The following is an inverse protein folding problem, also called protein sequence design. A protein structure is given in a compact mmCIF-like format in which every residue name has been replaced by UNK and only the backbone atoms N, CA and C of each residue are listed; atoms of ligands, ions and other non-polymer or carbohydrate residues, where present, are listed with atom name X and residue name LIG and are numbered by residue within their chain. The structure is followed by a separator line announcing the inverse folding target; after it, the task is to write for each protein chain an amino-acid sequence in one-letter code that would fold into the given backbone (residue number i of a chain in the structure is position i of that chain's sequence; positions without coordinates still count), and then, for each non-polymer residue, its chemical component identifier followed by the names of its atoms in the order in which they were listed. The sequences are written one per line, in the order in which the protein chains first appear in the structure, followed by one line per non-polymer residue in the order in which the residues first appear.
data_IF_342258119531
#
_entry.id   IF_342258119531
#
_cell.length_a   1.000
_cell.length_b   1.000
_cell.length_c   1.000
_cell.angle_alpha   90.00
_cell.angle_beta   90.00
_cell.angle_gamma   90.00
#
_symmetry.space_group_name_H-M   'P 1'
#
loop_
_entity.id
_entity.type
_entity.pdbx_description
1 polymer ?
#
# COMPACT_ATOMS: atom_id res chain seq x y z
N UNK A 1 -5.77 2.52 4.77
CA UNK A 1 -4.22 3.57 5.22
C UNK A 1 -4.34 4.57 5.89
N UNK A 2 -4.59 5.34 6.65
CA UNK A 2 -4.85 6.77 6.90
C UNK A 2 -4.44 7.64 6.03
N UNK A 3 -4.31 7.77 4.68
CA UNK A 3 -4.62 8.53 3.64
C UNK A 3 -5.78 9.68 3.67
N UNK A 4 -5.44 10.34 3.81
CA UNK A 4 -6.45 11.48 3.82
C UNK A 4 -7.23 12.16 2.39
N UNK A 5 -6.14 12.01 1.24
CA UNK A 5 -6.73 12.26 0.17
C UNK A 5 -7.78 12.22 -1.06
N UNK A 6 -8.94 10.79 -0.30
CA UNK A 6 -9.75 10.60 -0.68
C UNK A 6 -10.94 10.88 -0.27
N UNK A 7 -10.70 11.77 0.82
CA UNK A 7 -11.90 12.65 1.56
C UNK A 7 -12.48 13.85 1.43
N UNK A 8 -13.68 13.64 0.90
CA UNK A 8 -14.33 14.94 0.03
C UNK A 8 -14.53 16.11 0.90
N UNK A 9 -14.85 15.78 2.43
CA UNK A 9 -15.32 16.73 3.54
C UNK A 9 -14.18 17.56 3.78
N UNK A 10 -12.65 17.01 3.36
CA UNK A 10 -11.56 17.79 4.15
C UNK A 10 -10.93 18.95 2.86
N UNK A 11 -10.42 19.65 3.24
CA UNK A 11 -10.08 21.01 2.26
C UNK A 11 -8.87 20.64 1.97
N UNK A 12 -8.58 20.65 0.73
CA UNK A 12 -7.09 20.97 0.60
C UNK A 12 -6.23 21.09 0.90
N UNK A 13 -6.28 22.54 1.59
CA UNK A 13 -4.76 22.85 2.40
C UNK A 13 -4.60 21.76 3.30
N UNK A 14 -5.51 21.13 4.09
CA UNK A 14 -5.15 19.91 4.63
C UNK A 14 -5.04 18.75 4.10
N UNK A 15 -5.38 18.05 2.87
CA UNK A 15 -4.79 17.29 2.31
C UNK A 15 -3.50 17.57 1.89
N UNK A 16 -2.77 18.42 1.37
CA UNK A 16 -1.69 18.83 1.44
C UNK A 16 -0.55 18.60 2.54
N UNK A 17 -1.00 18.74 3.56
CA UNK A 17 -0.47 18.85 5.05
C UNK A 17 -0.20 17.16 5.54
N UNK A 18 -1.17 16.70 5.66
CA UNK A 18 -1.19 15.06 5.60
C UNK A 18 -1.02 14.26 5.05
N UNK A 19 -0.68 14.68 3.66
CA UNK A 19 0.16 13.55 2.96
C UNK A 19 1.29 12.67 3.47
N UNK A 20 1.00 11.47 2.91
CA UNK A 20 1.47 10.19 3.34
C UNK A 20 3.30 10.32 2.81
N UNK A 21 4.00 8.99 3.50
CA UNK A 21 5.40 9.23 2.63
C UNK A 21 5.27 8.79 1.44
N UNK A 22 3.97 7.88 1.09
CA UNK A 22 4.20 7.44 -0.29
C UNK A 22 3.40 8.17 -1.55
N UNK A 23 2.56 9.74 -0.98
CA UNK A 23 1.94 10.45 -1.82
C UNK A 23 3.34 11.86 -1.92
N UNK A 24 4.08 11.61 -1.42
CA UNK A 24 5.26 12.55 -1.62
C UNK A 24 6.41 12.45 -2.81
N UNK A 25 6.75 13.17 -3.75
CA UNK A 25 7.39 12.95 -4.40
C UNK A 25 9.04 12.69 -4.10
N UNK A 26 9.53 11.18 -4.49
CA UNK A 26 10.69 11.22 -3.83
C UNK A 26 12.06 11.71 -4.31
N UNK A 27 11.70 12.51 -5.28
CA UNK A 27 12.47 13.64 -6.14
C UNK A 27 13.10 14.57 -5.26
N UNK A 28 11.59 15.03 -4.80
CA UNK A 28 11.65 16.08 -3.73
C UNK A 28 12.28 15.64 -2.39
N UNK A 29 12.03 14.45 -2.10
CA UNK A 29 12.87 14.23 -1.15
C UNK A 29 14.07 13.91 -0.97
N UNK A 30 15.03 13.87 -2.24
CA UNK A 30 16.15 13.69 -2.54
C UNK A 30 16.57 15.08 -2.84
N UNK A 31 15.76 16.35 -3.20
CA UNK A 31 16.88 17.22 -3.64
C UNK A 31 16.30 18.15 -1.81
N UNK A 32 15.68 17.88 -0.91
CA UNK A 32 15.71 18.73 0.57
C UNK A 32 16.74 17.64 1.15
N UNK A 33 17.02 16.41 0.80
CA UNK A 33 18.31 15.52 1.39
C UNK A 33 19.25 16.39 0.75
N UNK A 34 19.38 16.73 -0.29
CA UNK A 34 20.99 16.85 -1.27
C UNK A 34 21.06 18.74 0.18
N UNK A 35 20.10 19.62 -0.09
CA UNK A 35 19.86 21.19 0.30
C UNK A 35 21.03 21.03 1.59
N UNK A 36 20.30 19.60 2.78
CA UNK A 36 20.62 20.05 3.90
C UNK A 36 21.93 19.18 3.95
N UNK A 37 22.44 17.85 3.01
CA UNK A 37 23.50 17.75 3.37
C UNK A 37 24.98 18.26 2.78
N UNK A 38 24.81 19.50 2.51
CA UNK A 38 25.63 20.63 2.81
C UNK A 38 25.98 20.55 3.95
N UNK A 39 25.50 20.65 5.31
CA UNK A 39 25.91 21.23 6.36
C UNK A 39 25.97 19.53 6.97
N UNK A 40 26.20 18.75 6.72
CA UNK A 40 26.41 17.34 7.26
C UNK A 40 27.67 17.00 6.97
N UNK A 41 28.65 16.58 7.97
CA UNK A 41 29.92 16.31 7.83
C UNK A 41 30.13 15.04 7.78
N UNK A 42 28.91 13.65 7.82
CA UNK A 42 29.37 12.22 7.34
C UNK A 42 28.10 12.20 6.36
N UNK A 43 26.99 11.39 6.50
CA UNK A 43 26.00 10.90 6.10
C UNK A 43 24.92 11.03 6.71
N UNK A 44 23.83 10.66 5.96
CA UNK A 44 22.13 10.65 6.43
C UNK A 44 21.67 9.47 5.98
N UNK A 45 20.77 8.70 6.94
CA UNK A 45 19.65 7.63 6.77
C UNK A 45 18.61 8.32 5.90
N UNK A 46 18.49 7.54 4.52
CA UNK A 46 17.45 8.52 3.76
C UNK A 46 16.75 7.15 3.07
N UNK A 47 15.53 6.91 3.54
CA UNK A 47 14.40 5.52 3.47
C UNK A 47 13.76 6.43 2.08
N UNK A 48 13.33 5.14 1.11
CA UNK A 48 12.71 5.73 -0.33
C UNK A 48 11.58 4.85 -0.20
N UNK A 49 10.69 5.60 -0.33
CA UNK A 49 9.29 5.31 -0.59
C UNK A 49 8.68 4.99 -2.04
N UNK A 50 8.14 3.52 -2.88
CA UNK A 50 8.52 3.68 -3.90
C UNK A 50 7.28 2.71 -4.38
N UNK A 51 5.83 2.69 -4.65
CA UNK A 51 4.98 2.49 -5.30
C UNK A 51 5.16 1.95 -6.56
N UNK A 52 4.67 0.66 -7.22
CA UNK A 52 4.71 -0.11 -8.66
C UNK A 52 6.53 -0.01 -8.96
N UNK A 53 7.43 -0.07 -8.29
CA UNK A 53 8.96 -0.26 -8.55
C UNK A 53 9.54 -1.03 -9.96
N UNK A 54 9.86 -0.37 -10.66
CA UNK A 54 10.91 -0.39 -11.76
C UNK A 54 11.97 -0.01 -11.84
N UNK A 55 12.66 -0.75 -12.65
CA UNK A 55 14.24 -0.84 -12.67
C UNK A 55 14.41 0.47 -13.26
N UNK A 56 13.66 0.79 -14.24
CA UNK A 56 13.75 2.39 -14.79
C UNK A 56 13.79 3.53 -13.60
N UNK A 57 13.00 3.50 -13.03
CA UNK A 57 12.27 4.35 -11.44
C UNK A 57 13.54 4.40 -10.76
N UNK A 58 13.97 2.59 -10.81
CA UNK A 58 15.07 2.96 -9.31
C UNK A 58 16.53 3.35 -10.22
N UNK A 59 17.01 3.07 -11.21
CA UNK A 59 17.99 3.43 -11.55
C UNK A 59 18.03 4.88 -11.71
N UNK A 60 16.94 5.62 -12.47
CA UNK A 60 16.65 6.98 -12.41
C UNK A 60 17.05 7.62 -10.69
N UNK A 61 16.09 7.20 -10.22
CA UNK A 61 16.34 7.86 -8.42
C UNK A 61 18.04 7.93 -8.18
N UNK A 62 18.46 6.49 -8.50
CA UNK A 62 20.09 6.74 -7.77
C UNK A 62 21.10 7.66 -8.85
N UNK A 63 20.48 7.34 -9.99
CA UNK A 63 21.48 8.44 -10.77
C UNK A 63 20.92 9.77 -10.48
N UNK A 64 20.27 10.03 -10.35
CA UNK A 64 19.84 11.45 -9.19
C UNK A 64 20.20 11.90 -8.07
N UNK A 65 20.40 10.77 -7.26
CA UNK A 65 21.05 11.23 -6.06
C UNK A 65 22.74 11.09 -6.05
N UNK A 66 22.81 10.87 -6.99
CA UNK A 66 24.49 10.77 -7.30
C UNK A 66 24.91 11.69 -7.98
N UNK A 67 24.37 12.42 -8.87
CA UNK A 67 24.43 13.61 -9.42
C UNK A 67 23.83 14.40 -8.42
N UNK A 68 23.49 14.42 -7.90
CA UNK A 68 23.03 16.01 -6.35
C UNK A 68 24.27 15.75 -5.20
N UNK A 69 25.25 14.73 -5.43
CA UNK A 69 26.00 14.70 -4.63
C UNK A 69 25.85 14.49 -3.30
N UNK A 70 24.91 13.40 -3.28
CA UNK A 70 24.53 12.68 -1.67
C UNK A 70 25.50 11.57 -2.08
N UNK A 71 25.98 11.68 -0.50
CA UNK A 71 26.85 10.45 0.15
C UNK A 71 25.99 9.06 0.17
N UNK A 72 24.74 8.96 1.07
CA UNK A 72 24.12 8.18 0.56
C UNK A 72 22.60 8.59 0.10
N UNK A 73 22.91 7.63 -1.00
CA UNK A 73 21.56 7.73 -2.15
C UNK A 73 20.14 7.00 -1.48
N UNK A 74 20.68 6.04 -1.27
CA UNK A 74 19.34 5.19 -0.04
C UNK A 74 19.94 4.12 0.86
N UNK A 75 19.11 4.22 2.11
CA UNK A 75 19.10 3.36 2.97
C UNK A 75 18.34 2.28 2.87
N UNK A 76 16.98 2.39 3.04
CA UNK A 76 16.28 1.67 2.61
C UNK A 76 15.30 1.80 1.44
N UNK A 77 14.91 0.90 1.08
CA UNK A 77 13.85 1.10 -0.18
C UNK A 77 12.66 -0.07 0.52
N UNK A 78 11.37 0.67 0.36
CA UNK A 78 10.15 0.14 1.17
C UNK A 78 9.42 0.23 0.10
N UNK A 79 8.71 -0.46 -0.59
CA UNK A 79 7.86 -0.88 -1.53
C UNK A 79 6.53 -1.15 -1.05
N UNK A 80 5.60 -1.12 -1.73
CA UNK A 80 4.36 -1.56 -1.48
C UNK A 80 3.75 -2.74 -2.69
N UNK A 81 3.24 -3.76 -1.97
CA UNK A 81 2.22 -4.65 -2.87
C UNK A 81 1.43 -4.04 -3.65
N UNK A 82 1.06 -4.78 -4.93
CA UNK A 82 -0.10 -4.37 -6.05
C UNK A 82 -1.12 -4.67 -5.20
N UNK A 83 -1.46 -5.56 -4.02
CA UNK A 83 -2.89 -5.66 -3.99
C UNK A 83 -2.15 -5.62 -2.16
N UNK A 84 -3.05 -4.62 -1.40
CA UNK A 84 -3.55 -3.91 0.07
C UNK A 84 -3.99 -5.40 0.53
N UNK A 85 -3.29 -6.20 1.33
CA UNK A 85 -4.71 -7.32 2.40
C UNK A 85 -5.89 -6.37 2.94
N UNK A 86 -6.69 -7.15 2.83
CA UNK A 86 -7.88 -6.87 3.65
C UNK A 86 -7.68 -6.10 5.05
N UNK A 87 -7.85 -4.70 5.67
CA UNK A 87 -7.92 -4.02 6.69
C UNK A 87 -8.86 -4.60 7.50
N UNK A 88 -9.11 -5.73 8.27
CA UNK A 88 -10.36 -5.75 9.37
C UNK A 88 -10.34 -4.50 10.06
N UNK A 89 -11.17 -3.77 9.85
CA UNK A 89 -11.70 -3.04 11.03
C UNK A 89 -13.22 -3.43 11.07
N UNK A 90 -13.43 -3.89 12.20
CA UNK A 90 -14.94 -4.08 12.72
C UNK A 90 -16.01 -3.31 12.14
N UNK A 91 -16.62 -4.03 11.52
CA UNK A 91 -17.84 -3.36 10.83
C UNK A 91 -18.06 -2.94 9.51
N UNK A 92 -18.02 -4.27 8.76
CA UNK A 92 -18.27 -3.72 7.29
C UNK A 92 -19.73 -3.37 6.86
N UNK A 93 -20.22 -2.50 7.23
CA UNK A 93 -21.52 -2.27 6.55
C UNK A 93 -21.76 -1.10 5.95
N UNK A 94 -20.74 -0.99 5.46
CA UNK A 94 -20.71 0.20 3.81
C UNK A 94 -20.07 -0.78 2.52
N UNK A 95 -19.99 -1.48 2.56
CA UNK A 95 -19.96 -2.17 1.42
C UNK A 95 -20.85 -1.59 0.12
N UNK A 96 -20.50 -0.26 -0.21
CA UNK A 96 -21.44 -0.25 -1.33
C UNK A 96 -21.49 -1.34 -2.45
N UNK A 97 -22.84 -1.15 -3.09
CA UNK A 97 -23.36 -2.09 -4.11
C UNK A 97 -21.93 -2.17 -5.33
N UNK A 98 -21.57 -3.21 -5.65
CA UNK A 98 -20.46 -3.29 -6.66
C UNK A 98 -19.66 -4.65 -6.31
N UNK A 99 -20.58 -5.77 -6.44
CA UNK A 99 -19.38 -7.37 -6.04
C UNK A 99 -20.57 -7.94 -7.13
N UNK A 100 -19.74 -8.97 -8.18
CA UNK A 100 -20.80 -9.81 -8.38
C UNK A 100 -21.34 -10.93 -7.89
N UNK A 101 -23.14 -11.03 -7.69
CA UNK A 101 -23.51 -11.71 -6.93
C UNK A 101 -23.32 -13.34 -6.50
N UNK A 102 -22.30 -13.41 -5.42
CA UNK A 102 -22.49 -14.49 -4.92
C UNK A 102 -23.87 -15.23 -4.63
N UNK A 103 -24.71 -16.48 -5.25
CA UNK A 103 -25.27 -16.98 -5.29
C UNK A 103 -25.91 -16.93 -3.58
N UNK A 104 -26.94 -16.73 -3.08
CA UNK A 104 -27.02 -16.76 -1.95
C UNK A 104 -28.03 -18.30 -1.37
N UNK A 105 -27.35 -18.88 -1.06
CA UNK A 105 -27.78 -20.13 -0.84
C UNK A 105 -28.25 -20.17 0.43
N UNK A 106 -29.88 -20.95 0.24
CA UNK A 106 -30.78 -21.03 1.85
C UNK A 106 -30.05 -21.67 2.78
N UNK A 107 -30.82 -21.43 3.67
CA UNK A 107 -29.90 -22.36 5.21
C UNK A 107 -30.19 -23.74 5.23
N UNK A 108 -30.72 -23.94 4.88
CA UNK A 108 -31.54 -25.34 4.18
C UNK A 108 -30.47 -26.13 2.98
N UNK A 109 -30.09 -25.74 2.46
CA UNK A 109 -28.72 -26.19 1.24
C UNK A 109 -27.44 -26.05 1.87
N UNK A 110 -27.05 -24.73 2.35
CA UNK A 110 -25.77 -24.59 3.47
C UNK A 110 -25.82 -25.95 5.00
N UNK A 111 -27.11 -26.20 5.75
CA UNK A 111 -27.29 -27.15 6.56
C UNK A 111 -26.99 -28.71 5.13
N UNK A 112 -27.26 -29.07 4.29
CA UNK A 112 -27.33 -30.38 3.43
C UNK A 112 -26.16 -30.10 3.50
N UNK A 113 -25.35 -29.43 2.63
CA UNK A 113 -23.77 -28.86 1.97
C UNK A 113 -23.11 -29.71 3.27
N UNK A 114 -23.37 -29.49 4.70
CA UNK A 114 -22.84 -29.91 5.80
C UNK A 114 -23.00 -30.76 6.75
N UNK A 115 -24.14 -31.55 6.09
CA UNK A 115 -24.10 -32.75 6.77
C UNK A 115 -23.80 -33.99 6.60
N UNK A 116 -23.66 -34.38 8.15
CA UNK A 116 -22.93 -35.83 7.99
C UNK A 116 -23.13 -37.21 7.28
N UNK A 117 -24.72 -36.61 6.61
CA UNK A 117 -25.15 -37.71 5.70
C UNK A 117 -24.87 -37.60 4.03
N UNK A 118 -24.41 -36.51 3.75
CA UNK A 118 -24.07 -36.24 2.25
C UNK A 118 -21.80 -35.92 2.24
N UNK A 119 -21.85 -36.92 2.68
CA UNK A 119 -20.52 -37.84 2.83
C UNK A 119 -19.84 -38.09 1.52
N UNK A 120 -20.86 -38.63 0.37
CA UNK A 120 -20.12 -38.71 -0.77
C UNK A 120 -19.91 -37.75 -1.57
N UNK A 121 -20.31 -36.39 -1.14
CA UNK A 121 -20.23 -35.12 -2.42
C UNK A 121 -19.16 -34.03 -1.23
N UNK A 122 -18.70 -34.65 -0.29
CA UNK A 122 -17.60 -33.58 0.53
C UNK A 122 -16.38 -33.71 0.05
N UNK A 123 -16.12 -33.12 -0.45
CA UNK A 123 -14.69 -33.20 -1.18
C UNK A 123 -13.46 -32.25 -0.07
N UNK A 124 -13.82 -32.02 0.89
CA UNK A 124 -13.41 -30.76 1.19
C UNK A 124 -12.74 -31.52 2.65
N UNK A 125 -12.99 -32.77 3.00
CA UNK A 125 -12.35 -33.62 3.57
C UNK A 125 -11.52 -34.70 3.43
N UNK A 126 -11.05 -34.79 2.11
CA UNK A 126 -10.55 -36.17 1.86
C UNK A 126 -8.87 -35.12 1.32
N UNK A 127 -7.90 -35.24 2.70
CA UNK A 127 -6.61 -34.59 2.70
C UNK A 127 -5.97 -34.33 4.19
#
# INVERSE_FOLDING_TARGET
NGSVQNIDEIPDNIKLLYRTAWEISQRSILDMAADRGAYICQSQSLNIFMENVTNSKLTSMHFHAWKSGLKTGMYYLRTKAAADAIKFTVDKKYKTKDSPTVPEFTQEEAIEMCSIENGDDCEMCGS
#
